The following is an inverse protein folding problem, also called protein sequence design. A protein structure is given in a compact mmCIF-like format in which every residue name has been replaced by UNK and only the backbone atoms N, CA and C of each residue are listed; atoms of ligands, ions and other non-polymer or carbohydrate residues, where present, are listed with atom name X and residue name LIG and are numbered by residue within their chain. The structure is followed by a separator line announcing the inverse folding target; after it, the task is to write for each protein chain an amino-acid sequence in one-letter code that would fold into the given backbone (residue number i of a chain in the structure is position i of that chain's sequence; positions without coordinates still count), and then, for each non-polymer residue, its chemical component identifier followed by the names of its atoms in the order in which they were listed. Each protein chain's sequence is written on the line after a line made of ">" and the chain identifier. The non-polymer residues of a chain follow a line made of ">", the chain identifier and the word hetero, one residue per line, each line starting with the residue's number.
data_IF_788760474226
#
_entry.id   IF_788760474226
#
_cell.length_a   1.000
_cell.length_b   1.000
_cell.length_c   1.000
_cell.angle_alpha   90.00
_cell.angle_beta   90.00
_cell.angle_gamma   90.00
#
_symmetry.space_group_name_H-M   'P 1'
#
loop_
_entity.id
_entity.type
_entity.pdbx_description
1 polymer ?
#
# COMPACT_ATOMS: atom_id res chain seq x y z
N UNK A 1 0.69 -1.30 -14.90
CA UNK A 1 0.58 -1.36 -13.56
C UNK A 1 -0.59 -2.42 -13.05
N UNK A 2 -0.69 -3.22 -12.41
CA UNK A 2 -1.19 -4.23 -11.61
C UNK A 2 -0.99 -4.03 -10.36
N UNK A 3 -2.06 -4.21 -9.03
CA UNK A 3 -2.08 -4.37 -8.16
C UNK A 3 -3.41 -5.36 -7.26
N UNK A 4 -3.11 -5.83 -6.19
CA UNK A 4 -3.78 -6.74 -5.71
C UNK A 4 -3.56 -6.38 -3.98
N UNK A 5 -4.57 -6.38 -3.52
CA UNK A 5 -4.82 -6.38 -1.95
C UNK A 5 -4.60 -7.97 -1.60
N UNK A 6 -3.52 -8.14 -0.87
CA UNK A 6 -3.74 -9.68 -0.10
C UNK A 6 -3.89 -10.73 -0.95
N UNK A 7 -3.67 -11.15 -1.91
CA UNK A 7 -3.60 -12.37 -2.98
C UNK A 7 -3.13 -13.02 -1.96
N UNK A 8 -4.17 -14.66 -2.13
CA UNK A 8 -3.39 -15.59 -1.94
C UNK A 8 -2.38 -16.68 -2.61
N UNK A 9 -2.22 -16.26 -4.01
CA UNK A 9 -1.14 -16.53 -4.32
C UNK A 9 -0.93 -15.16 -5.66
N UNK A 10 0.51 -14.33 -4.78
CA UNK A 10 0.87 -13.29 -5.38
C UNK A 10 1.59 -13.71 -7.13
N UNK A 11 0.93 -12.80 -7.71
CA UNK A 11 1.30 -13.13 -8.79
C UNK A 11 3.22 -12.22 -9.68
N UNK A 12 3.68 -11.27 -8.61
CA UNK A 12 4.62 -11.02 -8.58
C UNK A 12 5.62 -11.02 -6.76
N UNK A 13 6.84 -11.32 -7.02
CA UNK A 13 7.61 -10.95 -5.67
C UNK A 13 7.75 -9.73 -4.92
N UNK A 14 6.62 -8.88 -5.66
CA UNK A 14 6.69 -7.33 -4.94
C UNK A 14 5.97 -6.78 -3.84
N UNK A 15 5.87 -6.57 -2.69
CA UNK A 15 5.08 -5.85 -2.20
C UNK A 15 4.65 -4.74 -1.98
N UNK A 16 4.19 -4.03 -1.67
CA UNK A 16 4.39 -2.71 -1.19
C UNK A 16 3.22 -2.22 0.24
N UNK A 17 4.19 -1.46 0.83
CA UNK A 17 4.05 -0.91 2.23
C UNK A 17 3.34 0.22 2.18
N UNK A 18 2.59 0.53 2.94
CA UNK A 18 1.71 1.60 3.50
C UNK A 18 1.72 2.58 3.51
N UNK A 19 3.15 3.06 1.89
CA UNK A 19 3.90 4.72 2.08
C UNK A 19 2.75 4.85 0.25
N UNK A 20 2.64 5.62 0.37
CA UNK A 20 1.85 6.35 -1.08
C UNK A 20 2.08 7.80 -0.71
N UNK A 21 2.58 8.16 -2.05
CA UNK A 21 2.26 9.71 -2.20
C UNK A 21 1.38 10.47 -2.82
N UNK A 22 0.52 10.93 -2.86
CA UNK A 22 -0.65 11.22 -3.78
C UNK A 22 -0.56 12.90 -4.03
N UNK A 23 -0.45 13.32 -5.25
CA UNK A 23 -0.81 14.40 -5.59
C UNK A 23 -2.07 15.02 -4.94
N UNK A 24 -2.06 16.45 -4.87
CA UNK A 24 -3.37 17.10 -4.85
C UNK A 24 -4.79 16.75 -5.70
N UNK A 25 -4.33 16.76 -6.68
CA UNK A 25 -5.39 16.28 -7.77
C UNK A 25 -5.92 15.22 -7.58
N UNK A 26 -5.58 14.31 -7.01
CA UNK A 26 -5.94 12.78 -6.54
C UNK A 26 -7.19 13.02 -5.58
N UNK A 27 -7.09 13.93 -4.47
CA UNK A 27 -7.95 14.04 -3.31
C UNK A 27 -8.95 13.75 -4.05
N UNK A 28 -9.94 15.10 -4.68
CA UNK A 28 -11.36 14.30 -5.40
C UNK A 28 -11.59 12.74 -5.62
N UNK A 29 -10.67 12.04 -6.28
CA UNK A 29 -10.93 10.96 -6.64
C UNK A 29 -10.97 10.06 -5.47
N UNK A 30 -10.43 9.92 -4.43
CA UNK A 30 -10.69 9.23 -3.31
C UNK A 30 -12.04 9.39 -2.53
N UNK A 31 -12.61 10.83 -2.60
CA UNK A 31 -14.16 11.12 -2.43
C UNK A 31 -14.80 10.20 -3.59
N UNK A 32 -15.13 10.27 -4.76
CA UNK A 32 -15.48 9.52 -5.81
C UNK A 32 -15.43 7.90 -5.65
N UNK A 33 -14.22 7.80 -4.94
CA UNK A 33 -14.16 6.08 -4.39
C UNK A 33 -14.85 5.85 -3.72
N UNK A 34 -15.42 6.49 -2.74
CA UNK A 34 -16.13 6.47 -1.06
C UNK A 34 -17.65 6.44 -1.75
N UNK A 35 -17.79 7.43 -2.52
CA UNK A 35 -19.34 7.44 -3.05
C UNK A 35 -19.70 6.71 -3.79
N UNK A 36 -19.03 5.80 -4.76
CA UNK A 36 -18.86 5.10 -5.35
C UNK A 36 -19.46 3.58 -4.47
N UNK A 37 -19.29 3.75 -3.23
CA UNK A 37 -19.77 2.36 -2.34
C UNK A 37 -18.49 1.47 -2.31
N UNK A 38 -17.26 1.79 -2.53
CA UNK A 38 -16.06 1.27 -2.47
C UNK A 38 -15.56 0.58 -1.14
N UNK A 39 -14.70 -0.22 -1.01
CA UNK A 39 -14.36 -0.42 0.36
C UNK A 39 -13.31 0.70 1.24
N UNK A 40 -13.56 1.01 2.43
CA UNK A 40 -13.26 2.31 2.75
C UNK A 40 -11.64 1.73 3.73
N UNK A 41 -11.53 0.90 3.86
CA UNK A 41 -10.66 0.26 5.04
C UNK A 41 -9.31 0.17 4.30
N UNK A 42 -8.67 -0.56 3.88
CA UNK A 42 -7.38 -1.21 3.25
C UNK A 42 -6.93 0.11 2.20
N UNK A 43 -5.93 0.68 2.21
CA UNK A 43 -5.36 1.53 1.09
C UNK A 43 -5.68 0.80 -0.21
N UNK A 44 -5.00 -0.80 0.03
CA UNK A 44 -4.55 -1.30 -1.83
C UNK A 44 -6.07 -1.52 -2.32
N UNK A 45 -7.44 -1.70 -1.50
CA UNK A 45 -8.49 -1.41 -1.94
C UNK A 45 -8.51 -0.26 -3.33
N UNK A 46 -7.60 1.56 -2.31
CA UNK A 46 -7.95 2.16 -3.34
C UNK A 46 -7.04 2.12 -4.70
N UNK A 47 -6.09 1.72 -4.40
CA UNK A 47 -4.94 1.59 -5.43
C UNK A 47 -5.50 1.23 -7.13
N UNK A 48 -5.87 -0.33 -7.02
CA UNK A 48 -6.76 -1.00 -8.06
C UNK A 48 -7.68 -0.49 -8.83
N UNK A 49 -8.59 0.34 -7.71
CA UNK A 49 -9.65 1.58 -8.53
C UNK A 49 -8.85 2.73 -9.55
N UNK A 50 -7.92 3.21 -8.69
CA UNK A 50 -7.03 4.73 -9.13
C UNK A 50 -6.40 4.27 -10.51
N UNK A 51 -5.76 3.14 -10.66
CA UNK A 51 -5.04 3.04 -11.73
C UNK A 51 -5.73 2.97 -12.84
N UNK A 52 -7.33 2.99 -13.09
CA UNK A 52 -8.22 3.11 -14.03
C UNK A 52 -8.53 4.15 -14.20
N UNK A 53 -8.33 5.20 -13.93
CA UNK A 53 -9.00 6.47 -14.03
C UNK A 53 -7.62 7.83 -13.84
N UNK A 54 -6.34 7.27 -13.72
CA UNK A 54 -4.93 8.08 -13.68
C UNK A 54 -3.68 7.01 -13.89
N UNK A 55 -2.81 7.63 -14.22
CA UNK A 55 -1.38 6.73 -14.42
C UNK A 55 -0.79 7.12 -13.11
N UNK A 56 -0.50 5.76 -12.71
CA UNK A 56 -0.03 5.22 -11.48
C UNK A 56 1.37 4.66 -11.41
N UNK A 57 2.49 5.08 -10.77
CA UNK A 57 4.08 4.95 -10.38
C UNK A 57 4.44 3.78 -9.31
N UNK A 58 4.96 2.57 -9.44
CA UNK A 58 5.83 1.99 -8.74
C UNK A 58 6.93 2.42 -8.82
N UNK A 59 7.14 2.91 -6.91
CA UNK A 59 8.73 3.43 -6.76
C UNK A 59 9.27 2.07 -5.86
N UNK A 60 10.57 1.69 -6.56
CA UNK A 60 11.46 0.74 -5.83
C UNK A 60 12.35 1.45 -5.27
N UNK A 61 12.60 1.33 -3.98
CA UNK A 61 13.44 2.13 -2.62
C UNK A 61 14.48 1.14 -2.35
N UNK A 62 15.28 1.49 -2.10
CA UNK A 62 16.66 0.74 -1.53
C UNK A 62 16.63 0.97 0.03
N UNK A 63 17.32 -0.21 0.59
CA UNK A 63 17.28 -0.42 2.46
C UNK A 63 15.93 -1.56 2.92
N UNK A 64 15.92 -1.94 3.65
CA UNK A 64 15.02 -2.39 4.59
C UNK A 64 13.85 -1.64 5.23
N UNK A 65 12.88 -2.81 5.19
CA UNK A 65 11.58 -2.13 6.10
C UNK A 65 11.13 -2.66 6.95
N UNK A 66 11.05 -2.63 8.08
CA UNK A 66 10.43 -3.21 9.52
C UNK A 66 8.61 -3.14 9.28
N UNK A 67 7.99 -4.05 9.09
CA UNK A 67 6.81 -4.13 9.36
C UNK A 67 6.50 -4.45 10.67
N UNK A 68 6.42 -3.39 11.40
CA UNK A 68 5.82 -3.54 13.10
C UNK A 68 4.58 -3.64 13.74
N UNK A 69 3.74 -3.96 12.63
CA UNK A 69 2.31 -3.69 13.22
C UNK A 69 1.98 -4.92 13.91
N UNK A 70 2.53 -5.85 14.48
CA UNK A 70 2.43 -7.09 15.46
C UNK A 70 3.30 -7.43 16.55
N UNK A 71 2.71 -7.52 17.67
CA UNK A 71 4.05 -7.63 18.89
C UNK A 71 5.20 -8.68 18.39
N UNK A 72 4.81 -10.08 17.47
CA UNK A 72 6.08 -10.30 17.44
C UNK A 72 6.78 -9.50 16.50
N UNK A 73 6.86 -9.19 15.28
CA UNK A 73 7.29 -8.09 14.06
C UNK A 73 8.08 -6.75 15.13
N UNK A 74 7.23 -6.64 15.96
CA UNK A 74 8.10 -5.31 17.05
C UNK A 74 9.43 -6.00 17.44
N UNK A 75 9.01 -6.90 18.22
CA UNK A 75 10.24 -7.64 18.70
C UNK A 75 11.31 -7.94 18.10
N UNK A 76 10.81 -8.92 16.80
CA UNK A 76 12.08 -8.76 16.28
C UNK A 76 12.53 -7.39 15.69
N UNK A 77 11.86 -6.56 15.23
CA UNK A 77 12.56 -5.18 15.14
C UNK A 77 13.55 -4.55 16.30
N UNK A 78 13.09 -4.57 17.03
CA UNK A 78 14.14 -4.07 18.36
C UNK A 78 15.18 -4.92 18.12
N UNK A 79 15.28 -6.63 18.30
CA UNK A 79 15.96 -7.45 18.28
C UNK A 79 17.48 -6.84 17.29
N UNK A 80 17.08 -6.30 16.23
CA UNK A 80 17.81 -6.07 15.04
C UNK A 80 18.41 -4.63 14.97
N UNK A 81 17.36 -3.34 16.08
CA UNK A 81 18.26 -2.91 16.07
C UNK A 81 19.09 -2.38 17.54
N UNK A 82 19.26 -3.50 18.54
CA UNK A 82 19.89 -3.22 19.40
C UNK A 82 20.90 -3.49 19.70
N UNK A 83 21.82 -2.02 20.11
CA UNK A 83 22.95 -1.84 20.17
C UNK A 83 23.94 -2.44 21.49
#
# INVERSE_FOLDING_TARGET
>A
LSFEEKPQQPKFPWGVPALYIYKQETLPLIRKYLEEGNNPDAPGHFVPWLIKHKPIYAFQFEGQWYDIGTFESYEEAQAVFAV
#
